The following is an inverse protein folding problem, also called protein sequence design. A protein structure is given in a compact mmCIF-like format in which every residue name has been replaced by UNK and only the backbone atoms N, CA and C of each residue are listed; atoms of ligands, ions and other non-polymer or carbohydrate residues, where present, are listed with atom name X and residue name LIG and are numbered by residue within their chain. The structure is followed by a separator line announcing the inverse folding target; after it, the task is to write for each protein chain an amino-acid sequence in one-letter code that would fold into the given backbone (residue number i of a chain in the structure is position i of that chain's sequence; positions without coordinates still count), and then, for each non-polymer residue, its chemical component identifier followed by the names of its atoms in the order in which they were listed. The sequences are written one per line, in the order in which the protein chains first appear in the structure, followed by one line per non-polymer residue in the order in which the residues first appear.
data_IF_058780099643
#
_entry.id   IF_058780099643
#
_cell.length_a   1.000
_cell.length_b   1.000
_cell.length_c   1.000
_cell.angle_alpha   90.00
_cell.angle_beta   90.00
_cell.angle_gamma   90.00
#
_symmetry.space_group_name_H-M   'P 1'
#
loop_
_entity.id
_entity.type
_entity.pdbx_description
1 polymer ?
#
# COMPACT_ATOMS: atom_id res chain seq x y z
N UNK A 1 -7.96 2.36 9.31
CA UNK A 1 -7.02 2.32 7.54
C UNK A 1 -8.04 1.20 6.40
N UNK A 2 -8.16 -0.09 6.53
CA UNK A 2 -9.24 -0.94 5.63
C UNK A 2 -10.01 -0.56 4.71
N UNK A 3 -10.89 0.09 5.41
CA UNK A 3 -11.95 1.31 4.87
C UNK A 3 -11.43 2.35 3.81
N UNK A 4 -9.84 2.98 4.18
CA UNK A 4 -10.05 4.32 3.72
C UNK A 4 -8.86 3.69 2.25
N UNK A 5 -8.55 2.77 2.43
CA UNK A 5 -7.45 1.91 1.18
C UNK A 5 -8.40 1.56 0.68
N UNK A 6 -9.71 0.91 0.46
CA UNK A 6 -10.54 0.45 0.04
C UNK A 6 -11.09 1.74 -1.06
N UNK A 7 -11.45 2.77 -0.41
CA UNK A 7 -11.77 3.78 -1.12
C UNK A 7 -11.04 4.25 -2.25
N UNK A 8 -9.38 4.07 -2.54
CA UNK A 8 -8.90 4.95 -3.16
C UNK A 8 -8.80 3.84 -4.55
N UNK A 9 -9.21 4.69 -5.60
CA UNK A 9 -9.14 4.08 -6.91
C UNK A 9 -7.71 3.22 -7.16
N UNK A 10 -7.40 1.76 -7.73
CA UNK A 10 -6.62 1.22 -7.76
C UNK A 10 -5.37 0.32 -6.55
N UNK A 11 -6.00 0.77 -5.32
CA UNK A 11 -5.99 -0.10 -4.03
C UNK A 11 -7.02 -1.12 -3.75
N UNK A 12 -6.82 -2.25 -3.52
CA UNK A 12 -8.10 -3.18 -2.67
C UNK A 12 -7.33 -3.70 -1.75
N UNK A 13 -8.05 -4.32 -0.52
CA UNK A 13 -7.55 -4.53 0.58
C UNK A 13 -8.75 -5.81 1.31
N UNK A 14 -8.48 -6.92 1.70
CA UNK A 14 -9.27 -7.94 2.10
C UNK A 14 -9.19 -7.03 3.94
N UNK A 15 -10.52 -7.48 4.35
CA UNK A 15 -10.07 -7.07 5.79
C UNK A 15 -9.48 -8.25 6.60
N UNK A 16 -7.97 -7.92 7.33
CA UNK A 16 -7.73 -8.76 8.29
C UNK A 16 -8.52 -9.39 9.32
N UNK A 17 -8.29 -10.46 9.51
CA UNK A 17 -9.11 -11.22 10.66
C UNK A 17 -8.27 -11.56 12.33
N UNK A 18 -6.64 -10.63 12.06
CA UNK A 18 -6.09 -10.81 13.10
C UNK A 18 -4.98 -9.66 12.81
N UNK A 19 -3.90 -9.69 13.66
CA UNK A 19 -2.74 -9.31 13.72
C UNK A 19 -2.77 -7.80 13.28
N UNK A 20 -1.74 -7.00 13.33
CA UNK A 20 -1.52 -5.67 13.10
C UNK A 20 -0.79 -4.99 11.38
N UNK A 21 -1.46 -6.02 10.30
CA UNK A 21 -1.22 -6.07 9.16
C UNK A 21 -1.90 -5.74 8.52
N UNK A 22 -2.39 -4.50 7.34
CA UNK A 22 -3.07 -5.09 5.71
C UNK A 22 -2.05 -5.40 4.56
N UNK A 23 -2.52 -6.20 4.04
CA UNK A 23 -1.80 -6.67 2.66
C UNK A 23 -2.75 -6.58 1.40
N UNK A 24 -2.36 -5.05 0.56
CA UNK A 24 -3.35 -4.79 0.26
C UNK A 24 -2.57 -4.78 -0.98
N UNK A 25 -3.51 -5.23 -2.28
CA UNK A 25 -2.96 -5.14 -4.23
C UNK A 25 -3.37 -3.55 -4.28
N UNK A 26 -2.28 -3.31 -4.57
CA UNK A 26 -1.90 -1.91 -5.34
C UNK A 26 -1.38 -2.12 -6.56
N UNK A 27 -2.09 -2.78 -7.23
CA UNK A 27 -1.65 -2.82 -9.22
C UNK A 27 -2.32 -1.97 -9.73
N UNK A 28 -3.43 -1.34 -9.98
CA UNK A 28 -3.89 -0.25 -10.39
C UNK A 28 -3.39 1.05 -9.58
N UNK A 29 -2.53 1.38 -8.62
CA UNK A 29 -1.89 2.23 -8.31
C UNK A 29 -1.00 2.72 -8.80
N UNK A 30 0.38 1.37 -8.46
CA UNK A 30 0.86 0.98 -9.74
C UNK A 30 0.98 1.86 -11.23
N UNK A 31 0.08 1.04 -11.81
CA UNK A 31 -0.39 1.55 -13.14
C UNK A 31 -1.11 3.00 -13.31
N UNK A 32 -1.85 3.64 -12.78
CA UNK A 32 -2.15 4.81 -12.23
C UNK A 32 -0.68 6.01 -12.26
N UNK A 33 0.32 5.47 -11.73
CA UNK A 33 1.35 6.52 -11.23
C UNK A 33 2.32 6.14 -12.33
N UNK A 34 2.43 5.00 -13.25
CA UNK A 34 3.07 4.64 -14.29
C UNK A 34 4.50 4.05 -13.50
N UNK A 35 4.29 3.30 -12.18
CA UNK A 35 5.31 2.37 -11.81
C UNK A 35 4.85 1.06 -11.86
N UNK A 36 6.82 0.43 -12.15
CA UNK A 36 6.54 -0.90 -12.54
C UNK A 36 6.12 -1.74 -11.76
N UNK A 37 6.20 -1.91 -10.68
CA UNK A 37 6.46 -2.54 -9.41
C UNK A 37 5.79 -1.55 -8.02
N UNK A 38 5.55 -2.28 -7.00
CA UNK A 38 5.05 -2.23 -6.01
C UNK A 38 6.33 -1.45 -5.03
N UNK A 39 7.53 -2.21 -5.23
CA UNK A 39 8.91 -1.38 -4.81
C UNK A 39 9.14 -0.03 -5.24
N UNK A 40 8.64 0.67 -6.59
CA UNK A 40 8.69 1.75 -6.51
C UNK A 40 7.66 2.18 -6.49
N UNK A 41 6.17 1.94 -5.69
CA UNK A 41 5.61 2.73 -5.10
C UNK A 41 5.96 2.56 -3.94
N UNK A 42 6.74 1.93 -3.32
CA UNK A 42 7.19 2.11 -1.76
C UNK A 42 8.20 3.14 -1.90
N UNK A 43 8.98 3.46 -2.70
CA UNK A 43 9.83 4.19 -2.59
C UNK A 43 9.09 5.55 -3.00
N UNK A 44 8.40 5.47 -3.86
CA UNK A 44 7.39 7.01 -4.16
C UNK A 44 6.80 7.50 -2.89
N UNK A 45 5.84 6.21 -2.34
CA UNK A 45 5.67 6.67 -0.75
C UNK A 45 6.50 7.29 0.42
N UNK A 46 7.54 6.56 0.20
CA UNK A 46 8.52 7.44 1.35
C UNK A 46 9.05 8.54 0.95
N UNK A 47 9.75 8.76 -0.36
CA UNK A 47 10.56 10.29 -0.77
C UNK A 47 9.49 11.27 -0.94
N UNK A 48 8.34 10.80 -1.43
CA UNK A 48 7.44 12.06 -2.31
C UNK A 48 6.41 12.36 -0.62
N UNK A 49 5.94 11.52 -0.56
CA UNK A 49 5.20 11.39 0.74
C UNK A 49 5.15 11.07 2.20
N UNK A 50 6.42 11.22 2.60
CA UNK A 50 7.17 10.85 4.10
C UNK A 50 6.42 9.34 4.89
N UNK A 51 5.89 8.37 3.99
CA UNK A 51 5.02 7.10 4.25
C UNK A 51 5.61 6.16 3.91
N UNK A 52 6.73 5.79 4.82
CA UNK A 52 7.12 4.26 4.95
C UNK A 52 6.49 2.81 4.64
N UNK A 53 6.54 1.92 3.87
CA UNK A 53 5.76 0.74 3.72
C UNK A 53 6.40 -0.19 3.23
N UNK A 54 6.11 -1.45 3.35
CA UNK A 54 6.90 -2.40 2.61
C UNK A 54 6.30 -3.34 1.43
N UNK A 55 6.82 -3.07 0.28
CA UNK A 55 6.37 -4.28 -0.91
C UNK A 55 6.45 -5.87 -0.97
N UNK A 56 5.52 -6.57 -1.67
CA UNK A 56 5.55 -7.51 -1.31
C UNK A 56 6.95 -8.60 -2.16
N UNK A 57 7.87 -7.77 -2.51
CA UNK A 57 9.25 -7.96 -2.62
C UNK A 57 10.06 -8.73 -1.36
N UNK A 58 9.88 -8.14 -0.04
CA UNK A 58 10.15 -8.49 0.92
C UNK A 58 9.37 -9.78 1.37
N UNK A 59 8.30 -10.15 1.01
CA UNK A 59 7.28 -11.59 1.37
C UNK A 59 7.68 -12.17 1.06
N UNK A 60 9.37 -13.12 0.65
CA UNK A 60 9.39 -14.12 0.01
C UNK A 60 9.11 -14.23 -1.74
N UNK A 61 9.14 -15.80 -1.92
CA UNK A 61 8.97 -15.83 -3.30
C UNK A 61 7.93 -15.81 -4.09
N UNK A 62 7.46 -14.87 -5.37
CA UNK A 62 6.25 -14.96 -6.16
C UNK A 62 6.06 -16.40 -6.10
N UNK A 63 4.53 -16.77 -6.89
CA UNK A 63 4.10 -17.92 -7.58
C UNK A 63 4.63 -17.45 -8.93
N UNK A 64 4.65 -17.93 -9.70
CA UNK A 64 5.00 -17.40 -10.85
C UNK A 64 4.15 -17.47 -11.79
N UNK A 65 2.51 -17.67 -11.40
CA UNK A 65 1.06 -16.77 -11.97
C UNK A 65 0.68 -15.68 -11.02
N UNK A 66 1.47 -15.41 -10.09
CA UNK A 66 1.29 -13.97 -9.49
C UNK A 66 1.74 -12.92 -10.26
N UNK A 67 0.81 -11.92 -10.82
CA UNK A 67 1.07 -10.68 -11.73
C UNK A 67 0.62 -9.76 -10.79
N UNK A 68 0.20 -9.14 -9.68
CA UNK A 68 -0.31 -8.52 -8.83
C UNK A 68 0.47 -8.10 -8.05
N UNK A 69 0.65 -6.38 -7.70
CA UNK A 69 1.75 -6.02 -6.47
C UNK A 69 1.07 -5.73 -5.55
N UNK A 70 1.50 -6.43 -4.35
CA UNK A 70 0.76 -5.66 -2.98
C UNK A 70 2.04 -5.04 -2.43
N UNK A 71 1.49 -4.14 -1.25
CA UNK A 71 2.20 -3.01 -0.14
C UNK A 71 1.32 -3.72 1.10
N UNK A 72 2.37 -3.90 1.99
CA UNK A 72 2.56 -4.45 3.58
C UNK A 72 2.42 -2.56 4.21
N UNK A 73 1.06 -2.63 5.02
CA UNK A 73 0.53 -1.79 5.55
C UNK A 73 0.54 -1.57 7.28
N UNK A 74 1.14 -1.35 7.93
CA UNK A 74 1.15 -1.54 9.42
C UNK A 74 0.23 -0.14 10.15
N UNK A 75 -0.55 -0.94 10.96
CA UNK A 75 -0.94 -0.10 11.85
C UNK A 75 -0.52 -0.32 13.42
N UNK A 76 0.55 -0.35 13.90
CA UNK A 76 0.97 0.09 14.90
C UNK A 76 1.74 0.94 15.32
N UNK A 77 1.15 2.00 15.35
CA UNK A 77 1.66 3.56 15.54
C UNK A 77 0.39 4.39 15.90
N UNK A 78 0.61 5.95 16.14
CA UNK A 78 -0.36 6.53 16.60
C UNK A 78 -1.73 6.57 15.81
N UNK A 79 -2.79 7.12 15.95
CA UNK A 79 -4.06 7.52 15.17
C UNK A 79 -3.98 8.47 14.29
N UNK A 80 -3.43 9.56 15.46
CA UNK A 80 -2.94 10.69 14.40
C UNK A 80 -1.85 10.40 13.07
N UNK A 81 -0.75 9.68 13.21
CA UNK A 81 -0.10 9.37 12.34
C UNK A 81 -0.30 8.52 11.03
N UNK A 82 -1.38 7.60 11.47
CA UNK A 82 -2.12 6.92 10.30
C UNK A 82 -2.91 7.59 9.77
N UNK A 83 -4.06 8.33 10.49
CA UNK A 83 -4.59 9.60 9.84
C UNK A 83 -3.57 10.21 8.40
N UNK A 84 -2.26 10.64 9.24
CA UNK A 84 -2.00 11.96 8.27
C UNK A 84 -1.03 10.96 7.17
N UNK A 85 -0.68 9.86 7.50
CA UNK A 85 -0.30 8.94 6.62
C UNK A 85 -1.19 8.82 5.12
N UNK A 86 -2.32 8.28 5.79
CA UNK A 86 -3.39 8.11 4.62
C UNK A 86 -3.75 9.03 4.11
N UNK A 87 -4.05 10.41 4.70
CA UNK A 87 -4.27 11.76 4.13
C UNK A 87 -3.17 11.67 2.86
N UNK A 88 -2.32 11.60 3.03
CA UNK A 88 -1.17 12.10 1.32
C UNK A 88 -0.94 10.67 0.48
N UNK A 89 -1.17 9.75 1.09
CA UNK A 89 -1.69 8.52 -0.15
C UNK A 89 -2.91 9.11 -0.73
N UNK A 90 -3.92 9.13 -0.15
CA UNK A 90 -5.48 9.79 -0.61
C UNK A 90 -5.21 10.70 -1.54
N UNK A 91 -4.13 12.04 -1.34
CA UNK A 91 -4.50 13.05 -2.00
C UNK A 91 -2.97 12.68 -3.51
N UNK A 92 -2.62 11.93 -3.38
CA UNK A 92 -1.28 11.75 -4.37
C UNK A 92 -1.92 10.32 -5.28
N UNK A 93 -3.33 9.89 -4.64
CA UNK A 93 -3.84 8.79 -5.72
C UNK A 93 -5.30 8.91 -6.00
N UNK A 94 -6.09 10.64 -5.58
CA UNK A 94 -6.89 11.48 -6.64
C UNK A 94 -6.71 11.48 -7.58
#
# INVERSE_FOLDING_TARGET
IHGRLNKIEGISALLPKGAFYIFANVTGACEKLNLKNSLELQNYFLEQLDVAVLSRIYFGNTNPEEKEEYIRFSYCISRENIIKGMDRIEKALS
#
